data_IF_142169270939
#
_entry.id   IF_142169270939
#
_cell.length_a   1.000
_cell.length_b   1.000
_cell.length_c   1.000
_cell.angle_alpha   90.00
_cell.angle_beta   90.00
_cell.angle_gamma   90.00
#
_symmetry.space_group_name_H-M   'P 1'
#
loop_
_entity.id
_entity.type
_entity.pdbx_description
1 polymer ?
#
# COMPACT_ATOMS: atom_id res chain seq x y z
N UNK A 1 -19.71 -39.72 -12.25
CA UNK A 1 -20.30 -39.09 -12.06
C UNK A 1 -19.44 -38.59 -10.83
N UNK A 2 -18.43 -37.92 -10.37
CA UNK A 2 -18.87 -37.01 -8.90
C UNK A 2 -17.32 -36.68 -9.38
N UNK A 3 -17.31 -35.15 -8.80
CA UNK A 3 -16.95 -34.13 -9.57
C UNK A 3 -15.42 -34.30 -8.53
N UNK A 4 -14.22 -34.03 -8.70
CA UNK A 4 -13.12 -33.33 -8.16
C UNK A 4 -13.22 -31.73 -8.41
N UNK A 5 -13.61 -31.14 -6.98
CA UNK A 5 -14.08 -30.09 -7.06
C UNK A 5 -12.86 -29.47 -6.39
N UNK A 6 -11.60 -29.10 -7.63
CA UNK A 6 -10.30 -28.39 -6.93
C UNK A 6 -10.56 -27.12 -7.13
N UNK A 7 -11.23 -26.94 -5.48
CA UNK A 7 -11.17 -25.49 -5.07
C UNK A 7 -9.49 -25.17 -4.97
N UNK A 8 -9.19 -24.15 -5.61
CA UNK A 8 -8.27 -23.10 -5.68
C UNK A 8 -7.74 -22.35 -4.30
N UNK A 9 -7.29 -23.20 -3.68
CA UNK A 9 -6.99 -22.71 -2.85
C UNK A 9 -6.02 -21.19 -2.08
N UNK A 10 -7.28 -20.09 -2.37
CA UNK A 10 -6.51 -18.95 -2.61
C UNK A 10 -6.22 -18.63 -1.23
N UNK A 11 -4.79 -18.51 -1.15
CA UNK A 11 -3.82 -18.81 -0.20
C UNK A 11 -3.50 -16.94 0.25
N UNK A 12 -4.23 -16.98 1.37
CA UNK A 12 -3.71 -15.54 2.18
C UNK A 12 -2.23 -15.75 2.36
N UNK A 13 -1.54 -14.87 1.78
CA UNK A 13 -0.52 -14.51 1.39
C UNK A 13 0.24 -13.26 2.25
N UNK A 14 -0.99 -12.24 2.62
CA UNK A 14 -0.62 -11.04 3.61
C UNK A 14 -0.90 -10.88 4.96
N UNK A 15 -0.60 -11.77 5.75
CA UNK A 15 -1.11 -12.16 7.53
C UNK A 15 -1.69 -10.81 8.12
N UNK A 16 -1.94 -10.76 8.78
CA UNK A 16 -2.50 -9.65 10.16
C UNK A 16 -1.58 -10.18 11.04
N UNK A 17 -0.38 -9.17 11.79
CA UNK A 17 -0.23 -9.67 13.36
C UNK A 17 -1.14 -10.24 14.37
N UNK A 18 -0.79 -11.46 14.33
CA UNK A 18 -1.37 -11.87 15.51
C UNK A 18 -2.06 -11.39 17.03
N UNK A 19 -3.11 -11.37 17.44
CA UNK A 19 -3.08 -10.83 18.69
C UNK A 19 -2.29 -11.40 19.96
N UNK A 20 -1.78 -12.27 20.22
CA UNK A 20 -0.54 -12.49 20.82
C UNK A 20 0.66 -12.25 20.84
N UNK A 21 1.27 -11.72 19.61
CA UNK A 21 2.29 -10.93 19.43
C UNK A 21 2.17 -9.48 19.87
N UNK A 22 0.96 -9.13 20.25
CA UNK A 22 0.54 -7.10 20.61
C UNK A 22 0.68 -7.45 21.93
N UNK A 23 0.40 -8.55 22.63
CA UNK A 23 0.49 -8.57 23.98
C UNK A 23 1.57 -7.79 24.64
N UNK A 24 2.63 -7.64 24.38
CA UNK A 24 3.91 -7.12 24.87
C UNK A 24 4.32 -5.81 24.77
N UNK A 25 3.67 -5.56 23.39
CA UNK A 25 4.13 -3.87 22.84
C UNK A 25 3.35 -3.28 21.27
N UNK A 26 2.37 -3.67 21.85
CA UNK A 26 0.90 -2.98 20.98
C UNK A 26 1.05 -2.34 19.97
N UNK A 27 1.73 -1.06 20.88
CA UNK A 27 2.47 0.60 20.04
C UNK A 27 3.28 0.53 19.13
N UNK A 28 4.17 -0.79 19.29
CA UNK A 28 5.44 -0.73 18.30
C UNK A 28 5.13 -1.36 16.98
N UNK A 29 4.03 -2.29 17.00
CA UNK A 29 3.74 -2.93 15.50
C UNK A 29 2.37 -2.03 14.88
N UNK A 30 1.47 -0.91 15.28
CA UNK A 30 0.60 -0.08 14.68
C UNK A 30 1.43 0.87 13.57
N UNK A 31 1.19 1.46 12.88
CA UNK A 31 1.92 2.47 11.74
C UNK A 31 1.17 3.27 12.55
N UNK A 32 1.65 4.74 12.45
CA UNK A 32 2.08 6.40 12.80
C UNK A 32 1.11 7.28 11.83
N UNK A 33 1.60 6.96 10.53
CA UNK A 33 1.69 8.31 9.76
C UNK A 33 1.34 7.53 8.34
N UNK A 34 1.24 6.37 7.56
CA UNK A 34 0.20 5.67 6.43
C UNK A 34 0.15 4.43 6.68
N UNK A 35 -0.96 4.14 5.98
CA UNK A 35 -1.22 2.74 6.25
C UNK A 35 -1.01 1.70 4.32
N UNK A 36 -0.73 1.06 4.18
CA UNK A 36 -0.87 -0.04 2.94
C UNK A 36 -1.92 -1.61 2.84
N UNK A 37 -3.01 -0.71 1.87
CA UNK A 37 -3.93 -2.34 2.19
C UNK A 37 -4.46 -1.42 3.24
N UNK A 38 -5.73 -3.01 2.98
CA UNK A 38 -7.17 -2.14 3.66
C UNK A 38 -6.76 -2.54 5.21
N UNK A 39 -5.96 -3.20 6.02
CA UNK A 39 -5.51 -3.65 7.52
C UNK A 39 -5.69 -2.26 8.22
N UNK A 40 -4.80 -0.96 7.93
CA UNK A 40 -4.89 0.22 8.29
C UNK A 40 -5.49 1.35 7.51
N UNK A 41 -6.20 1.51 6.35
CA UNK A 41 -6.78 2.46 5.87
C UNK A 41 -8.09 2.83 6.11
N UNK A 42 -8.27 3.97 6.07
CA UNK A 42 -9.36 5.16 6.52
C UNK A 42 -9.00 5.03 8.73
N UNK A 43 -7.80 4.67 8.30
CA UNK A 43 -7.04 5.39 9.99
C UNK A 43 -7.04 6.96 10.08
N UNK A 44 -7.69 7.66 11.10
CA UNK A 44 -8.01 9.32 10.70
C UNK A 44 -6.20 9.17 11.14
N UNK A 45 -5.41 8.70 12.14
CA UNK A 45 -4.10 9.11 12.38
C UNK A 45 -3.18 8.65 11.35
N UNK A 46 -3.70 7.67 10.25
CA UNK A 46 -2.35 7.34 9.07
C UNK A 46 -3.06 8.43 8.09
N UNK A 47 -3.91 9.38 7.93
CA UNK A 47 -4.01 10.35 7.10
C UNK A 47 -3.10 11.24 6.36
N UNK A 48 -1.98 11.30 7.44
CA UNK A 48 -1.10 12.29 6.72
C UNK A 48 -0.24 12.26 5.70
N UNK A 49 0.34 10.34 5.46
CA UNK A 49 0.79 10.28 4.16
C UNK A 49 -0.58 9.67 3.01
N UNK A 50 -1.80 9.40 3.76
CA UNK A 50 -2.70 9.49 2.56
C UNK A 50 -3.03 10.59 1.68
N UNK A 51 -3.35 11.41 2.43
CA UNK A 51 -2.82 12.88 1.66
C UNK A 51 -2.26 13.43 0.75
N UNK A 52 -1.21 12.34 0.92
CA UNK A 52 0.30 12.25 -0.45
C UNK A 52 0.15 11.56 -1.32
N UNK A 53 -0.48 10.34 -1.08
CA UNK A 53 -0.05 9.34 -2.25
C UNK A 53 -0.77 9.83 -3.67
N UNK A 54 -1.70 10.36 -3.88
CA UNK A 54 -2.04 11.09 -4.71
C UNK A 54 -1.09 11.95 -5.91
N UNK A 55 0.36 12.32 -5.05
CA UNK A 55 0.99 13.15 -5.40
C UNK A 55 2.01 12.17 -6.07
N UNK A 56 2.38 11.25 -5.00
CA UNK A 56 2.99 10.28 -5.30
C UNK A 56 2.54 9.46 -7.25
N UNK A 57 1.07 8.68 -7.16
CA UNK A 57 0.63 8.70 -8.17
C UNK A 57 1.08 9.47 -9.53
N UNK A 58 0.74 11.07 -9.35
CA UNK A 58 0.87 11.88 -10.62
C UNK A 58 2.48 12.21 -10.58
N UNK A 59 3.37 11.81 -9.53
CA UNK A 59 5.17 11.79 -10.20
C UNK A 59 5.06 10.83 -10.80
N UNK A 60 4.37 8.92 -11.03
CA UNK A 60 4.21 8.19 -11.46
C UNK A 60 3.45 8.41 -12.74
N UNK A 61 2.67 8.97 -12.64
CA UNK A 61 2.02 8.92 -14.17
C UNK A 61 3.02 9.77 -15.28
N UNK A 62 3.71 10.88 -14.43
CA UNK A 62 4.05 11.89 -15.62
C UNK A 62 5.65 11.21 -15.72
N UNK A 63 5.99 10.31 -15.17
CA UNK A 63 7.25 9.29 -15.56
C UNK A 63 6.66 8.20 -17.17
N UNK A 64 5.57 7.95 -17.35
CA UNK A 64 5.00 6.91 -18.13
C UNK A 64 4.48 7.46 -19.40
N UNK A 65 4.11 6.82 -20.08
CA UNK A 65 3.60 7.00 -21.62
C UNK A 65 2.05 6.08 -21.16
N UNK A 66 1.63 6.46 -19.85
CA UNK A 66 0.07 5.47 -19.34
C UNK A 66 -0.57 6.96 -18.89
N UNK A 67 -1.76 6.12 -18.72
CA UNK A 67 -2.35 7.34 -18.01
C UNK A 67 -2.98 6.73 -16.29
N UNK A 68 -3.76 7.82 -15.73
CA UNK A 68 -4.59 6.84 -14.23
C UNK A 68 -5.23 5.48 -14.88
N UNK A 69 -6.43 5.63 -15.72
CA UNK A 69 -7.30 5.12 -16.22
C UNK A 69 -6.72 3.15 -16.48
N UNK A 70 -5.05 3.53 -17.22
CA UNK A 70 -4.60 2.06 -17.72
C UNK A 70 -3.95 1.73 -16.28
N UNK A 71 -3.68 2.29 -15.64
CA UNK A 71 -2.88 1.40 -14.26
C UNK A 71 -3.97 1.09 -13.12
N UNK A 72 -5.07 1.76 -13.28
CA UNK A 72 -6.64 1.15 -12.22
C UNK A 72 -6.75 0.10 -13.28
N UNK A 73 -6.88 -0.16 -14.07
CA UNK A 73 -7.76 -1.20 -15.04
C UNK A 73 -6.87 -2.46 -14.69
N UNK A 74 -5.26 -2.16 -14.97
CA UNK A 74 -4.34 -3.06 -14.56
C UNK A 74 -4.61 -3.43 -13.33
N UNK A 75 -5.39 -2.83 -12.20
CA UNK A 75 -5.40 -3.48 -10.96
C UNK A 75 -6.28 -4.56 -10.69
N UNK A 76 -7.40 -3.84 -11.72
CA UNK A 76 -8.79 -4.48 -11.48
C UNK A 76 -8.66 -5.94 -12.04
N UNK A 77 -7.90 -6.04 -13.32
CA UNK A 77 -7.58 -6.98 -13.56
C UNK A 77 -7.31 -8.32 -12.94
N UNK A 78 -6.57 -7.81 -11.60
CA UNK A 78 -6.48 -8.71 -10.39
C UNK A 78 -7.18 -8.55 -9.24
N UNK A 79 -8.14 -8.14 -9.67
CA UNK A 79 -8.61 -7.25 -7.78
C UNK A 79 -9.50 -8.94 -6.91
N UNK A 80 -9.46 -9.83 -7.93
CA UNK A 80 -9.80 -11.23 -7.00
C UNK A 80 -8.61 -11.85 -6.30
N UNK A 81 -7.77 -11.75 -7.09
CA UNK A 81 -6.01 -12.42 -6.33
C UNK A 81 -6.14 -11.52 -5.51
N UNK A 82 -5.48 -10.25 -5.52
CA UNK A 82 -5.22 -9.13 -4.12
C UNK A 82 -5.97 -9.40 -3.50
N UNK A 83 -7.79 -9.22 -3.34
CA UNK A 83 -8.15 -9.29 -2.20
C UNK A 83 -8.10 -10.65 -1.45
N UNK A 84 -8.24 -11.42 -2.35
CA UNK A 84 -7.73 -12.97 -1.78
C UNK A 84 -6.22 -13.27 -0.79
N UNK A 85 -5.42 -12.05 -1.07
CA UNK A 85 -4.26 -12.28 -0.35
C UNK A 85 -4.36 -11.52 0.84
N UNK A 86 -5.16 -11.09 1.28
CA UNK A 86 -6.05 -10.56 2.59
C UNK A 86 -7.03 -11.32 3.67
N UNK A 87 -7.26 -11.51 4.68
CA UNK A 87 -8.19 -11.47 5.49
C UNK A 87 -10.07 -10.87 4.88
N UNK A 88 -10.90 -11.65 4.79
CA UNK A 88 -12.02 -10.77 4.05
C UNK A 88 -12.83 -9.32 4.63
N UNK A 89 -13.08 -10.11 5.94
CA UNK A 89 -13.33 -8.83 6.78
C UNK A 89 -12.78 -7.80 7.04
N UNK A 90 -11.39 -7.25 6.12
CA UNK A 90 -11.05 -6.08 5.97
C UNK A 90 -11.37 -5.53 4.00
N UNK A 91 -11.37 -6.36 3.12
CA UNK A 91 -11.91 -6.08 1.94
C UNK A 91 -13.05 -6.50 1.62
N UNK A 92 -13.78 -6.86 2.44
CA UNK A 92 -15.56 -6.91 2.20
C UNK A 92 -15.85 -5.39 1.79
N UNK A 93 -15.62 -4.35 3.02
CA UNK A 93 -16.08 -2.92 2.94
C UNK A 93 -15.44 -2.81 1.62
N UNK A 94 -15.21 -2.79 0.88
CA UNK A 94 -14.47 -1.94 -0.25
C UNK A 94 -15.26 -2.64 -1.40
N UNK A 95 -15.93 -1.48 -2.37
CA UNK A 95 -16.13 -1.68 -3.57
C UNK A 95 -14.88 -1.50 -4.37
N UNK A 96 -15.01 -2.77 -5.69
CA UNK A 96 -13.89 -3.28 -6.29
C UNK A 96 -13.01 -2.04 -6.87
N UNK A 97 -13.40 -0.79 -7.02
CA UNK A 97 -12.83 0.07 -7.65
C UNK A 97 -12.24 0.84 -6.55
N UNK A 98 -12.95 1.26 -5.33
CA UNK A 98 -12.09 1.78 -4.01
C UNK A 98 -10.71 0.87 -3.55
N UNK A 99 -11.27 -0.24 -3.54
CA UNK A 99 -10.38 -1.28 -3.26
C UNK A 99 -8.86 -0.90 -4.24
N UNK A 100 -8.95 -1.03 -5.47
CA UNK A 100 -8.12 -1.22 -6.67
C UNK A 100 -7.35 0.28 -6.85
N UNK A 101 -7.91 1.39 -6.60
CA UNK A 101 -7.64 2.66 -6.13
C UNK A 101 -6.56 2.39 -5.15
N UNK A 102 -7.55 1.90 -3.87
CA UNK A 102 -5.92 1.98 -2.48
C UNK A 102 -4.89 1.36 -3.27
N UNK A 103 -4.94 0.17 -3.61
CA UNK A 103 -3.84 -0.30 -3.75
C UNK A 103 -3.14 0.29 -5.15
N UNK A 104 -3.67 1.51 -5.78
CA UNK A 104 -2.99 1.99 -6.82
C UNK A 104 -1.74 2.73 -5.81
N UNK A 105 -2.65 3.28 -5.23
CA UNK A 105 -1.96 4.81 -4.59
C UNK A 105 -0.76 4.31 -3.64
N UNK A 106 -0.88 2.77 -2.79
CA UNK A 106 0.12 2.00 -2.11
C UNK A 106 1.50 2.20 -2.99
N UNK A 107 0.84 1.29 -4.37
CA UNK A 107 2.11 0.92 -5.21
C UNK A 107 2.76 2.24 -5.45
N UNK A 108 2.33 3.44 -6.26
CA UNK A 108 2.88 4.00 -6.48
C UNK A 108 3.67 4.57 -5.60
N UNK A 109 3.14 5.10 -3.76
CA UNK A 109 4.12 5.49 -2.78
C UNK A 109 5.38 4.49 -2.86
N UNK A 110 5.19 3.26 -2.66
CA UNK A 110 6.51 2.33 -2.82
C UNK A 110 7.32 2.55 -3.67
N UNK A 111 6.67 2.34 -4.80
CA UNK A 111 7.50 2.44 -6.26
C UNK A 111 8.43 3.85 -6.02
N UNK A 112 8.06 4.82 -5.61
CA UNK A 112 8.33 6.07 -5.49
C UNK A 112 9.74 6.32 -4.16
N UNK A 113 9.26 5.42 -2.90
CA UNK A 113 10.31 5.33 -1.94
C UNK A 113 11.64 4.34 -2.70
N UNK A 114 11.07 3.47 -3.41
CA UNK A 114 12.09 2.53 -3.59
C UNK A 114 13.02 3.43 -4.70
N UNK A 115 12.38 4.26 -5.88
CA UNK A 115 13.27 5.39 -6.37
C UNK A 115 14.41 6.29 -6.03
N UNK A 116 13.78 6.65 -4.86
CA UNK A 116 14.71 7.58 -3.88
C UNK A 116 15.62 6.70 -3.18
N UNK A 117 15.44 5.54 -2.32
CA UNK A 117 16.64 4.81 -1.98
C UNK A 117 17.65 3.96 -2.66
N UNK A 118 17.18 3.89 -3.80
CA UNK A 118 18.22 3.09 -4.59
C UNK A 118 18.47 3.94 -5.57
N UNK A 119 18.22 5.30 -5.56
CA UNK A 119 19.01 6.26 -6.49
C UNK A 119 18.87 5.95 -8.53
N UNK A 120 17.89 4.76 -8.16
CA UNK A 120 17.70 4.06 -9.79
C UNK A 120 17.16 5.09 -11.00
N UNK A 121 16.39 5.82 -10.39
CA UNK A 121 16.07 6.44 -11.72
C UNK A 121 16.12 7.90 -11.65
N UNK A 122 16.38 8.73 -13.01
CA UNK A 122 17.03 9.63 -13.54
C UNK A 122 16.35 10.77 -12.78
N UNK A 123 15.03 10.77 -12.41
CA UNK A 123 14.49 11.79 -11.39
C UNK A 123 14.16 11.58 -10.00
N UNK A 124 15.25 10.44 -9.13
CA UNK A 124 15.21 10.00 -8.20
C UNK A 124 15.43 11.61 -7.30
N UNK A 125 16.30 12.43 -7.33
CA UNK A 125 16.82 13.72 -6.62
C UNK A 125 15.50 14.78 -7.21
N UNK A 126 14.80 14.72 -7.74
CA UNK A 126 13.55 15.35 -8.17
C UNK A 126 12.64 14.89 -6.94
N UNK A 127 11.98 13.45 -7.18
CA UNK A 127 11.34 12.69 -6.17
C UNK A 127 11.45 13.15 -4.78
N UNK A 128 12.61 12.89 -4.37
CA UNK A 128 13.28 13.29 -3.01
C UNK A 128 13.18 14.66 -2.49
N UNK A 129 13.40 15.37 -3.27
CA UNK A 129 13.24 16.86 -2.91
C UNK A 129 11.54 17.20 -2.81
N UNK A 130 10.89 17.00 -3.77
CA UNK A 130 9.29 16.79 -3.61
C UNK A 130 8.90 16.25 -2.61
N UNK A 131 8.72 15.09 -2.20
CA UNK A 131 8.39 14.48 -1.11
C UNK A 131 9.03 15.01 0.74
N UNK A 132 9.92 15.47 0.45
CA UNK A 132 10.64 16.71 1.85
C UNK A 132 10.22 17.71 1.89
N UNK A 133 9.44 18.24 0.47
CA UNK A 133 9.21 19.72 0.24
C UNK A 133 8.13 19.76 0.90
N UNK A 134 6.66 18.66 0.92
CA UNK A 134 5.53 18.24 1.33
C UNK A 134 5.50 17.67 2.49
N UNK A 135 5.98 16.53 2.87
CA UNK A 135 5.91 15.40 4.04
C UNK A 135 6.88 16.29 5.36
N UNK A 136 7.64 17.17 4.85
CA UNK A 136 8.64 17.34 5.83
C UNK A 136 10.02 16.30 5.87
N UNK A 137 11.28 16.63 6.29
CA UNK A 137 11.87 15.47 6.43
C UNK A 137 11.78 14.66 7.65
N UNK A 138 11.52 14.68 8.15
CA UNK A 138 10.49 13.78 9.86
C UNK A 138 9.28 13.41 9.51
N UNK A 139 8.69 13.89 8.34
CA UNK A 139 7.43 13.25 8.32
C UNK A 139 7.85 12.05 7.42
N UNK A 140 8.49 12.45 6.05
CA UNK A 140 9.25 11.59 5.35
C UNK A 140 9.71 9.60 6.07
N UNK A 141 10.37 11.03 7.01
CA UNK A 141 11.63 9.71 7.79
C UNK A 141 10.27 8.63 8.46
N UNK A 142 8.87 9.19 9.00
CA UNK A 142 8.42 8.54 9.95
C UNK A 142 7.08 7.79 8.95
N UNK A 143 7.15 8.11 7.46
CA UNK A 143 6.45 7.41 6.44
C UNK A 143 6.97 6.04 6.01
N UNK A 144 8.29 6.62 5.96
CA UNK A 144 9.94 5.14 5.64
C UNK A 144 9.31 4.33 7.12
N UNK A 145 9.61 4.92 7.87
CA UNK A 145 9.57 3.28 9.41
C UNK A 145 8.42 2.94 9.25
N UNK A 146 7.20 3.61 9.26
CA UNK A 146 5.74 2.56 8.72
C UNK A 146 5.73 2.14 7.34
N UNK A 147 6.32 2.38 6.38
CA UNK A 147 6.73 1.22 5.21
C UNK A 147 7.41 0.47 5.39
N UNK A 148 8.29 0.65 6.13
CA UNK A 148 8.97 -1.46 6.69
C UNK A 148 8.59 -1.51 7.63
N UNK A 149 7.48 -1.15 8.77
CA UNK A 149 6.72 -1.79 9.50
C UNK A 149 6.07 -3.08 9.30
N UNK A 150 6.73 -4.29 9.80
CA UNK A 150 5.71 -5.59 9.49
C UNK A 150 4.53 -5.75 9.56
N UNK A 151 3.53 -4.63 10.02
CA UNK A 151 2.21 -5.05 10.20
C UNK A 151 1.64 -3.90 9.10
N UNK A 152 2.32 -3.07 8.46
CA UNK A 152 1.83 -2.21 7.24
C UNK A 152 1.95 -2.84 6.19
N UNK A 153 3.08 -3.96 5.87
CA UNK A 153 3.86 -4.89 5.03
C UNK A 153 2.83 -6.04 5.08
N UNK A 154 1.69 -6.41 5.98
CA UNK A 154 1.33 -7.87 6.27
C UNK A 154 2.23 -8.75 6.11
N UNK A 155 2.80 -9.20 7.40
CA UNK A 155 3.99 -10.31 7.13
C UNK A 155 3.10 -11.82 7.20
#
# INVERSE_FOLDING_TARGET
MSRQDNEDMHQRIIPKIPSFMRLKKSDEYDPKVMSLGPYHHGKKELEFVEDFKPKALQMFIEGSDKDYDFFLEKILEEIERAKSCYLEEFTSKYHDCDFARMMLLDACFVLMDIEIVTEFSKSWEKKCSFTKEHLGVAGYCAAVHDLYLLENQGA
#
